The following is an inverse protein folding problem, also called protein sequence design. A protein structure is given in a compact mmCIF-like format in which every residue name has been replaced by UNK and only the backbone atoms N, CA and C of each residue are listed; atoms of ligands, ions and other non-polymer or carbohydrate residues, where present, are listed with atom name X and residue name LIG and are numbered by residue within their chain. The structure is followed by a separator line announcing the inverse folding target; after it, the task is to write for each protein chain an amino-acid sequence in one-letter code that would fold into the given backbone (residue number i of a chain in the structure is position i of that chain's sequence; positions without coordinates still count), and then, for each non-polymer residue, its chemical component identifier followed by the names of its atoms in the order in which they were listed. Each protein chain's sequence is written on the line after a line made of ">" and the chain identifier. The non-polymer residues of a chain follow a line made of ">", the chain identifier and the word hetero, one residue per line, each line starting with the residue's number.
data_IF_985505185015
#
_entry.id   IF_985505185015
#
_cell.length_a   1.000
_cell.length_b   1.000
_cell.length_c   1.000
_cell.angle_alpha   90.00
_cell.angle_beta   90.00
_cell.angle_gamma   90.00
#
_symmetry.space_group_name_H-M   'P 1'
#
loop_
_entity.id
_entity.type
_entity.pdbx_description
1 polymer ?
#
# COMPACT_ATOMS: atom_id res chain seq x y z
N UNK A 1 -5.02 -2.70 24.92
CA UNK A 1 -6.95 -2.86 24.77
C UNK A 1 -7.35 -3.68 25.34
N UNK A 2 -8.48 -3.63 26.25
CA UNK A 2 -9.07 -4.60 26.26
C UNK A 2 -10.23 -5.28 24.82
N UNK A 3 -10.43 -6.54 25.04
CA UNK A 3 -11.26 -7.16 23.83
C UNK A 3 -12.69 -6.28 24.85
N UNK A 4 -13.68 -6.18 23.73
CA UNK A 4 -15.02 -5.54 24.11
C UNK A 4 -16.12 -6.38 23.19
N UNK A 5 -17.14 -7.42 23.50
CA UNK A 5 -18.35 -7.22 22.80
C UNK A 5 -19.51 -6.80 22.75
N UNK A 6 -20.31 -5.75 22.03
CA UNK A 6 -20.95 -5.08 22.31
C UNK A 6 -22.31 -4.41 20.64
N UNK A 7 -22.76 -4.69 20.78
CA UNK A 7 -23.85 -3.84 20.03
C UNK A 7 -23.78 -5.24 18.86
N UNK A 8 -23.28 -6.30 19.12
CA UNK A 8 -23.09 -7.69 17.82
C UNK A 8 -21.56 -7.28 17.08
N UNK A 9 -20.38 -6.33 18.01
CA UNK A 9 -19.51 -5.79 17.05
C UNK A 9 -18.80 -6.61 18.38
N UNK A 10 -17.48 -6.78 17.97
CA UNK A 10 -15.92 -7.08 18.54
C UNK A 10 -15.49 -5.77 18.23
N UNK A 11 -14.69 -5.11 19.49
CA UNK A 11 -13.46 -4.73 19.31
C UNK A 11 -12.62 -4.94 20.43
N UNK A 12 -11.39 -4.29 19.18
CA UNK A 12 -10.11 -4.86 20.39
C UNK A 12 -8.61 -4.83 19.03
N UNK A 13 -7.72 -4.70 19.35
CA UNK A 13 -6.85 -5.04 18.70
C UNK A 13 -6.41 -6.46 17.77
N UNK A 14 -6.58 -6.31 16.34
CA UNK A 14 -6.34 -7.36 15.69
C UNK A 14 -7.68 -8.11 15.60
N UNK A 15 -8.88 -7.18 15.70
CA UNK A 15 -10.49 -8.23 15.69
C UNK A 15 -10.94 -7.89 14.03
N UNK A 16 -10.23 -6.53 13.09
CA UNK A 16 -10.59 -6.37 12.07
C UNK A 16 -9.22 -6.71 11.06
N UNK A 17 -7.78 -6.49 11.42
CA UNK A 17 -6.84 -6.47 11.09
C UNK A 17 -5.91 -7.66 11.64
N UNK A 18 -5.77 -8.79 11.64
CA UNK A 18 -6.67 -9.55 11.01
C UNK A 18 -7.16 -10.57 11.79
N UNK A 19 -7.17 -10.62 12.65
CA UNK A 19 -7.56 -12.77 13.51
C UNK A 19 -8.94 -13.29 12.75
N UNK A 20 -9.68 -12.22 12.19
CA UNK A 20 -10.75 -13.02 12.00
C UNK A 20 -10.52 -13.89 10.76
N UNK A 21 -9.09 -13.49 9.82
CA UNK A 21 -9.33 -14.41 9.21
C UNK A 21 -8.46 -15.64 9.55
N UNK A 22 -7.21 -15.44 10.32
CA UNK A 22 -6.45 -16.11 10.90
C UNK A 22 -7.80 -17.19 11.15
N UNK A 23 -8.28 -16.69 12.06
CA UNK A 23 -9.41 -17.55 12.60
C UNK A 23 -10.48 -18.68 11.55
N UNK A 24 -10.93 -18.17 10.40
CA UNK A 24 -11.39 -18.81 9.33
C UNK A 24 -10.57 -19.53 8.45
N UNK A 25 -9.18 -19.53 8.30
CA UNK A 25 -8.55 -20.35 7.54
C UNK A 25 -8.04 -21.10 8.59
N UNK A 26 -7.85 -21.27 10.03
CA UNK A 26 -7.86 -22.79 10.69
C UNK A 26 -8.87 -23.44 11.13
N UNK A 27 -10.44 -22.52 10.89
CA UNK A 27 -11.98 -23.48 11.35
C UNK A 27 -11.76 -24.33 9.35
N UNK A 28 -11.91 -23.06 8.59
CA UNK A 28 -11.36 -24.26 7.64
C UNK A 28 -10.77 -25.79 7.06
N UNK A 29 -9.51 -25.58 7.64
CA UNK A 29 -8.37 -27.00 8.20
C UNK A 29 -9.47 -27.23 8.86
N UNK A 30 -10.21 -27.28 10.04
CA UNK A 30 -10.42 -27.84 10.91
C UNK A 30 -11.81 -28.34 10.82
N UNK A 31 -12.75 -27.96 9.47
CA UNK A 31 -13.57 -28.24 8.53
C UNK A 31 -13.33 -29.60 7.91
N UNK A 32 -12.11 -29.20 6.49
CA UNK A 32 -11.45 -30.12 5.80
C UNK A 32 -11.25 -31.67 6.24
N UNK A 33 -11.07 -31.40 7.33
CA UNK A 33 -10.24 -32.46 8.44
C UNK A 33 -11.77 -33.77 9.22
N UNK A 34 -12.63 -32.76 9.20
CA UNK A 34 -14.08 -33.39 10.08
C UNK A 34 -14.69 -34.21 8.54
N UNK A 35 -14.98 -33.60 7.88
CA UNK A 35 -15.42 -34.00 6.43
C UNK A 35 -14.54 -34.71 5.38
N UNK A 36 -13.55 -35.19 6.29
CA UNK A 36 -13.03 -35.88 5.26
C UNK A 36 -12.12 -35.86 3.95
N UNK A 37 -12.19 -34.69 4.10
CA UNK A 37 -11.66 -33.90 2.53
C UNK A 37 -10.39 -33.86 2.51
N UNK A 38 -10.00 -34.46 1.20
CA UNK A 38 -8.46 -34.72 0.94
C UNK A 38 -8.16 -33.60 -0.48
N UNK A 39 -7.30 -32.69 -0.01
CA UNK A 39 -7.02 -31.85 -1.22
C UNK A 39 -5.89 -32.72 -1.90
N UNK A 40 -6.32 -31.70 -3.32
CA UNK A 40 -5.57 -32.23 -4.26
C UNK A 40 -3.93 -31.97 -4.30
N UNK A 41 -3.71 -30.69 -3.38
CA UNK A 41 -2.48 -29.88 -3.51
C UNK A 41 -1.97 -30.04 -1.67
N UNK A 42 -0.57 -29.58 -1.21
CA UNK A 42 -0.36 -29.49 0.00
C UNK A 42 -0.75 -28.19 0.60
N UNK A 43 -1.29 -27.59 1.88
CA UNK A 43 -1.64 -26.57 1.93
C UNK A 43 -0.96 -26.15 3.35
N UNK A 44 -0.36 -25.40 3.10
CA UNK A 44 0.62 -24.96 4.30
C UNK A 44 -0.12 -23.61 4.98
N UNK A 45 0.07 -23.87 6.51
CA UNK A 45 -0.77 -22.20 7.09
C UNK A 45 0.22 -21.97 7.98
N UNK A 46 0.69 -20.72 7.37
CA UNK A 46 1.81 -19.95 8.37
C UNK A 46 0.82 -18.97 9.46
N UNK A 47 1.11 -18.72 9.88
CA UNK A 47 1.06 -17.59 11.42
C UNK A 47 2.25 -16.40 11.88
N UNK A 48 2.28 -15.93 11.28
CA UNK A 48 3.95 -15.13 11.56
C UNK A 48 3.46 -13.77 11.91
N UNK A 49 4.80 -13.24 12.64
CA UNK A 49 4.10 -12.21 13.26
C UNK A 49 5.35 -11.00 12.99
N UNK A 50 4.73 -9.47 13.29
CA UNK A 50 6.16 -8.58 12.74
C UNK A 50 5.42 -7.95 11.94
N UNK A 51 4.30 -8.11 11.27
CA UNK A 51 3.73 -7.38 9.97
C UNK A 51 3.58 -5.79 10.19
N UNK A 52 2.85 -5.77 11.35
CA UNK A 52 2.18 -4.49 11.75
C UNK A 52 3.44 -3.25 12.22
N UNK A 53 4.54 -4.01 12.53
CA UNK A 53 5.65 -3.14 13.71
C UNK A 53 6.77 -2.25 12.69
N UNK A 54 6.74 -3.26 11.51
CA UNK A 54 7.51 -2.13 10.39
C UNK A 54 9.11 -1.95 10.74
N UNK A 55 9.45 -2.01 12.48
CA UNK A 55 10.58 -1.26 12.48
C UNK A 55 11.69 -2.46 13.18
N UNK A 56 10.75 -4.00 13.23
CA UNK A 56 11.44 -4.81 13.97
C UNK A 56 11.24 -6.04 12.85
N UNK A 57 11.90 -7.52 13.18
CA UNK A 57 11.83 -8.57 12.55
C UNK A 57 10.48 -9.16 11.83
N UNK A 58 10.37 -9.17 10.81
CA UNK A 58 9.33 -9.57 9.93
C UNK A 58 9.07 -11.62 9.85
N UNK A 59 8.00 -11.61 10.61
CA UNK A 59 8.31 -13.50 10.58
C UNK A 59 8.47 -13.83 8.97
N UNK A 60 7.80 -13.88 7.98
CA UNK A 60 7.62 -13.98 6.52
C UNK A 60 9.17 -13.86 6.46
N UNK A 61 10.05 -12.73 6.62
CA UNK A 61 11.65 -12.37 5.73
C UNK A 61 12.07 -12.92 6.92
N UNK A 62 12.25 -13.26 7.91
CA UNK A 62 12.81 -14.24 8.81
C UNK A 62 12.77 -15.67 7.77
N UNK A 63 11.38 -16.52 7.94
CA UNK A 63 11.05 -17.54 7.58
C UNK A 63 11.87 -17.91 5.43
N UNK A 64 11.97 -16.65 5.02
CA UNK A 64 12.83 -16.70 4.10
C UNK A 64 13.90 -16.89 3.75
N UNK A 65 14.93 -16.33 4.82
CA UNK A 65 16.18 -16.49 4.90
C UNK A 65 16.60 -17.45 5.70
N UNK A 66 15.71 -17.92 6.39
CA UNK A 66 16.24 -19.15 7.51
C UNK A 66 15.61 -20.46 6.88
N UNK A 67 14.37 -20.85 6.69
CA UNK A 67 13.41 -22.09 6.28
C UNK A 67 12.56 -21.58 5.39
N UNK A 68 13.80 -21.58 4.05
CA UNK A 68 12.67 -21.14 2.93
C UNK A 68 11.90 -22.59 2.49
N UNK A 69 12.30 -23.68 2.99
CA UNK A 69 11.43 -24.81 2.75
C UNK A 69 9.92 -24.89 3.39
N UNK A 70 10.02 -24.50 4.58
CA UNK A 70 8.89 -24.07 4.78
C UNK A 70 7.59 -23.04 4.00
N UNK A 71 8.18 -22.19 3.94
CA UNK A 71 7.82 -20.94 2.56
C UNK A 71 6.98 -21.76 1.34
N UNK A 72 8.08 -22.08 0.94
CA UNK A 72 7.73 -22.97 -0.46
C UNK A 72 6.79 -23.26 -1.18
N UNK A 73 6.17 -22.85 -2.05
CA UNK A 73 4.60 -22.71 -2.15
C UNK A 73 4.65 -22.30 -4.05
N UNK A 74 3.29 -22.72 -4.89
CA UNK A 74 3.22 -22.64 -5.90
C UNK A 74 2.36 -20.72 -5.93
N UNK A 75 1.63 -20.82 -5.09
CA UNK A 75 1.57 -19.39 -4.74
C UNK A 75 0.70 -19.31 -3.49
N UNK A 76 0.82 -17.90 -2.37
CA UNK A 76 -0.24 -17.28 -1.70
C UNK A 76 -1.02 -17.18 -1.39
N UNK A 77 -2.14 -17.24 -0.41
CA UNK A 77 -2.94 -16.69 0.09
C UNK A 77 -2.41 -15.63 1.11
N UNK A 78 -2.86 -14.34 1.44
CA UNK A 78 -2.49 -13.16 2.55
C UNK A 78 -3.85 -12.32 2.33
N UNK A 79 -3.88 -11.89 3.31
CA UNK A 79 -4.30 -10.17 3.66
C UNK A 79 -4.75 -9.63 2.31
N UNK A 80 -5.66 -8.58 2.67
CA UNK A 80 -5.81 -7.57 1.51
C UNK A 80 -6.90 -8.11 0.63
N UNK A 81 -7.50 -7.32 -0.04
CA UNK A 81 -8.86 -7.23 -0.67
C UNK A 81 -9.82 -7.36 -0.23
N UNK A 82 -11.07 -7.85 -0.53
CA UNK A 82 -12.27 -7.60 0.49
C UNK A 82 -13.63 -7.17 -0.35
N UNK A 83 -14.63 -7.55 -0.10
CA UNK A 83 -16.05 -7.13 -0.42
C UNK A 83 -16.22 -5.45 0.07
N UNK A 84 -16.64 -5.01 -0.73
CA UNK A 84 -17.46 -3.42 -0.23
C UNK A 84 -18.70 -3.86 -0.30
N UNK A 85 -20.00 -3.02 0.62
CA UNK A 85 -20.80 -2.98 0.80
C UNK A 85 -21.67 -1.38 0.50
N UNK A 86 -22.42 -1.07 0.24
CA UNK A 86 -22.66 0.15 -0.04
C UNK A 86 -23.45 0.61 1.86
N UNK A 87 -24.25 1.65 1.73
CA UNK A 87 -25.16 2.36 2.88
C UNK A 87 -25.85 1.51 3.48
N UNK A 88 -26.37 0.63 2.64
CA UNK A 88 -28.05 -0.68 2.74
C UNK A 88 -27.33 -1.92 2.86
N UNK A 89 -25.89 -2.01 3.11
CA UNK A 89 -25.35 -3.27 3.52
C UNK A 89 -25.56 -4.06 1.78
N UNK A 90 -26.07 -3.96 0.65
CA UNK A 90 -25.77 -4.16 -0.31
C UNK A 90 -24.32 -4.19 -0.54
N UNK A 91 -23.99 -5.54 -1.74
CA UNK A 91 -23.30 -6.03 -1.72
C UNK A 91 -22.42 -5.27 -3.17
N UNK A 92 -21.45 -4.21 -3.66
CA UNK A 92 -21.22 -3.45 -4.49
C UNK A 92 -20.19 -3.94 -5.40
N UNK A 93 -19.14 -4.80 -4.65
CA UNK A 93 -17.80 -5.62 -5.51
C UNK A 93 -17.40 -6.60 -4.55
N UNK A 94 -16.39 -7.38 -4.80
CA UNK A 94 -15.30 -8.08 -4.19
C UNK A 94 -13.98 -8.19 -4.61
N UNK A 95 -12.98 -7.59 -4.19
CA UNK A 95 -11.52 -7.25 -4.62
C UNK A 95 -10.60 -8.27 -4.12
N UNK A 96 -9.62 -8.33 -5.06
CA UNK A 96 -8.86 -9.29 -5.09
C UNK A 96 -7.57 -8.94 -4.98
N UNK A 97 -6.69 -8.37 -4.00
CA UNK A 97 -5.35 -7.79 -3.84
C UNK A 97 -4.18 -8.76 -4.62
N UNK A 98 -3.92 -7.96 -6.41
CA UNK A 98 -3.19 -8.69 -6.92
C UNK A 98 -1.32 -7.70 -7.11
N UNK A 99 -1.13 -7.59 -5.49
CA UNK A 99 -0.34 -6.31 -5.81
C UNK A 99 -0.05 -5.68 -4.94
N UNK A 100 0.89 -4.32 -4.97
CA UNK A 100 1.14 -3.57 -3.73
C UNK A 100 1.92 -2.70 -3.68
N UNK A 101 1.62 -1.34 -3.14
CA UNK A 101 2.93 -0.26 -2.83
C UNK A 101 4.10 -0.70 -1.98
N UNK A 102 5.37 -0.54 -2.59
CA UNK A 102 6.39 -0.43 -1.35
C UNK A 102 6.50 0.75 -0.57
N UNK A 103 6.64 0.89 0.39
CA UNK A 103 6.64 2.16 1.42
C UNK A 103 7.96 1.83 2.00
N UNK A 104 8.04 3.34 1.96
CA UNK A 104 9.96 3.77 2.29
C UNK A 104 9.92 5.26 2.34
N UNK A 105 10.06 4.96 3.39
CA UNK A 105 10.46 6.34 4.46
C UNK A 105 11.89 7.39 4.03
N UNK A 106 12.07 8.32 3.81
CA UNK A 106 12.80 9.18 3.58
C UNK A 106 13.45 10.61 4.62
N UNK A 107 14.70 10.48 5.34
CA UNK A 107 14.93 11.72 5.92
C UNK A 107 15.58 13.07 5.05
N UNK A 108 14.78 13.89 4.77
CA UNK A 108 15.68 15.28 4.20
C UNK A 108 16.01 16.03 5.40
N UNK A 109 17.55 16.61 5.49
CA UNK A 109 17.93 16.89 6.15
C UNK A 109 18.83 17.97 5.85
N UNK A 110 18.93 19.54 6.26
CA UNK A 110 19.57 20.59 6.23
C UNK A 110 20.63 21.21 7.38
N UNK A 111 21.62 21.59 7.16
CA UNK A 111 22.36 21.92 8.19
C UNK A 111 23.07 23.76 8.12
N UNK A 112 23.11 24.06 8.89
CA UNK A 112 23.58 25.64 9.08
C UNK A 112 24.91 25.63 10.23
N UNK A 113 25.71 26.64 10.51
CA UNK A 113 26.49 27.31 11.28
C UNK A 113 25.32 27.63 12.66
N UNK A 114 24.69 28.10 11.96
CA UNK A 114 23.51 28.44 13.51
C UNK A 114 24.32 30.08 13.67
N UNK A 115 23.88 30.55 14.72
CA UNK A 115 24.08 32.42 14.92
C UNK A 115 23.11 32.50 15.92
N UNK A 116 23.32 34.07 16.11
CA UNK A 116 22.17 35.00 16.91
C UNK A 116 21.47 35.52 15.87
N UNK A 117 19.93 35.47 16.48
CA UNK A 117 18.33 36.04 15.03
C UNK A 117 18.82 37.44 15.10
N UNK A 118 19.61 37.93 15.55
CA UNK A 118 19.77 39.37 15.65
C UNK A 118 20.68 39.65 14.65
N UNK A 119 21.48 39.04 13.82
CA UNK A 119 22.46 38.80 12.57
C UNK A 119 21.87 38.02 11.65
N UNK A 120 20.89 37.82 11.24
CA UNK A 120 20.64 37.06 9.83
C UNK A 120 21.25 36.72 9.08
N UNK A 121 21.35 35.73 8.31
CA UNK A 121 22.52 34.85 7.36
C UNK A 121 21.46 34.68 6.31
N UNK A 122 21.87 34.98 4.93
CA UNK A 122 21.17 34.49 3.92
C UNK A 122 20.77 32.90 3.56
N UNK A 123 21.91 32.10 4.22
CA UNK A 123 21.38 30.42 4.92
C UNK A 123 20.89 30.44 5.98
N UNK A 124 19.74 29.67 5.73
CA UNK A 124 18.90 29.23 7.01
C UNK A 124 18.70 27.58 6.74
N UNK A 125 18.78 26.56 7.64
CA UNK A 125 18.33 24.80 8.19
C UNK A 125 16.93 25.40 7.32
N UNK A 126 16.21 25.68 8.09
CA UNK A 126 14.41 25.58 8.27
C UNK A 126 14.29 26.29 6.79
N UNK A 127 14.56 27.49 6.24
CA UNK A 127 13.93 27.67 4.67
C UNK A 127 14.51 26.63 3.80
N UNK A 128 15.53 26.36 3.55
CA UNK A 128 16.34 25.57 2.84
C UNK A 128 15.26 24.13 2.73
N UNK A 129 15.35 23.62 4.08
CA UNK A 129 14.00 22.51 4.29
C UNK A 129 12.62 22.74 3.85
N UNK A 130 11.81 24.02 4.03
CA UNK A 130 11.07 23.81 3.68
C UNK A 130 10.60 24.34 2.60
N UNK A 131 11.61 24.48 1.62
CA UNK A 131 11.60 25.04 0.10
C UNK A 131 11.55 23.61 -0.34
N UNK A 132 12.19 22.52 0.28
CA UNK A 132 12.46 21.23 -0.24
C UNK A 132 11.20 20.68 -0.12
N UNK A 133 10.30 20.34 1.15
CA UNK A 133 9.26 19.76 1.57
C UNK A 133 8.23 20.58 0.90
N UNK A 134 7.98 21.76 0.18
CA UNK A 134 7.02 22.47 -0.69
C UNK A 134 7.29 21.90 -1.76
N UNK A 135 8.41 21.65 -2.60
CA UNK A 135 8.74 20.89 -3.48
C UNK A 135 8.17 19.46 -3.86
N UNK A 136 8.16 18.73 -2.68
CA UNK A 136 8.34 17.56 -2.35
C UNK A 136 6.56 17.23 -2.60
N UNK A 137 6.00 18.22 -1.81
CA UNK A 137 4.13 18.65 -2.00
C UNK A 137 3.41 18.53 -3.37
N UNK A 138 3.94 19.43 -3.77
CA UNK A 138 3.83 19.56 -5.31
C UNK A 138 3.97 19.17 -6.43
N UNK A 139 4.91 18.14 -6.00
CA UNK A 139 5.45 17.01 -7.33
C UNK A 139 4.53 16.01 -7.52
N UNK A 140 3.99 15.84 -8.79
CA UNK A 140 2.96 14.68 -8.91
C UNK A 140 4.21 13.94 -9.96
N UNK A 141 4.80 12.13 -9.10
CA UNK A 141 4.85 11.22 -10.19
C UNK A 141 3.71 11.12 -11.42
N UNK A 142 4.49 10.78 -12.18
CA UNK A 142 3.84 10.21 -13.02
C UNK A 142 2.90 9.38 -13.04
N UNK A 143 1.52 9.20 -13.92
CA UNK A 143 1.01 8.25 -13.90
C UNK A 143 1.40 6.47 -14.86
N UNK A 144 1.33 5.87 -13.79
CA UNK A 144 1.86 4.11 -14.01
C UNK A 144 0.80 3.34 -14.08
N UNK A 145 0.75 2.25 -15.23
CA UNK A 145 -0.55 1.00 -15.14
C UNK A 145 0.64 -0.40 -15.18
N UNK A 146 -0.04 -1.28 -14.40
CA UNK A 146 0.48 -2.83 -14.33
C UNK A 146 -0.33 -3.10 -14.75
N UNK A 147 -0.72 -4.60 -15.19
CA UNK A 147 -2.22 -5.45 -15.50
C UNK A 147 -2.75 -4.76 -14.90
N UNK A 148 -3.08 -5.58 -13.63
CA UNK A 148 -3.87 -5.25 -12.56
C UNK A 148 -4.13 -4.21 -12.04
N UNK A 149 -3.53 -2.85 -12.10
CA UNK A 149 -4.33 -1.23 -12.28
C UNK A 149 -5.28 -0.56 -13.36
N UNK A 150 -4.09 -1.56 -14.77
CA UNK A 150 -5.50 -1.07 -15.96
C UNK A 150 -6.75 -1.93 -15.78
N UNK A 151 -6.35 -3.46 -15.43
CA UNK A 151 -7.63 -4.10 -15.16
C UNK A 151 -9.03 -3.21 -14.41
N UNK A 152 -8.24 -3.00 -12.56
CA UNK A 152 -8.74 -1.76 -12.17
C UNK A 152 -9.54 -0.86 -12.73
N UNK A 153 -8.72 -0.29 -13.07
CA UNK A 153 -9.17 0.93 -13.77
C UNK A 153 -10.78 0.80 -14.43
N UNK A 154 -10.07 0.01 -15.65
CA UNK A 154 -11.22 -0.56 -16.91
C UNK A 154 -12.40 -1.19 -16.01
N UNK A 155 -12.44 -1.71 -15.10
CA UNK A 155 -13.72 -2.37 -14.59
C UNK A 155 -14.66 -1.67 -13.77
N UNK A 156 -13.86 -0.80 -12.93
CA UNK A 156 -14.10 0.25 -11.63
C UNK A 156 -14.88 1.53 -12.78
N UNK A 157 -14.23 2.07 -13.92
CA UNK A 157 -14.40 3.00 -15.15
C UNK A 157 -16.04 2.64 -15.72
N UNK A 158 -16.20 1.17 -16.14
CA UNK A 158 -17.86 0.70 -16.56
C UNK A 158 -18.80 0.83 -15.63
N UNK A 159 -18.04 0.06 -14.00
CA UNK A 159 -19.35 0.33 -13.05
C UNK A 159 -19.64 1.63 -12.77
N UNK A 160 -18.47 2.69 -12.89
CA UNK A 160 -19.12 3.83 -12.28
C UNK A 160 -19.43 5.05 -13.43
N UNK A 161 -19.18 4.63 -14.43
CA UNK A 161 -19.85 5.59 -15.76
C UNK A 161 -19.89 6.92 -15.53
N UNK A 162 -20.77 7.99 -16.54
CA UNK A 162 -20.55 9.14 -16.59
C UNK A 162 -19.08 9.95 -16.27
N UNK A 163 -19.71 10.98 -16.12
CA UNK A 163 -17.68 11.54 -16.32
C UNK A 163 -16.55 11.22 -15.80
N UNK A 164 -16.75 10.36 -14.24
CA UNK A 164 -15.53 9.55 -13.57
C UNK A 164 -15.22 8.75 -14.97
N UNK A 165 -16.22 7.59 -15.10
CA UNK A 165 -16.25 6.43 -16.05
C UNK A 165 -15.27 6.92 -17.66
N UNK A 166 -16.13 7.94 -18.02
CA UNK A 166 -15.29 8.55 -19.54
C UNK A 166 -13.62 9.24 -18.85
N UNK A 167 -13.64 9.75 -17.97
CA UNK A 167 -11.95 10.06 -17.34
C UNK A 167 -11.22 9.53 -17.40
N UNK A 168 -11.77 8.34 -16.80
CA UNK A 168 -11.07 6.69 -16.59
C UNK A 168 -10.73 5.71 -17.84
N UNK A 169 -11.63 6.34 -18.68
CA UNK A 169 -11.18 5.38 -20.34
C UNK A 169 -10.20 6.31 -20.87
N UNK A 170 -10.44 7.68 -20.36
CA UNK A 170 -9.31 8.51 -21.35
C UNK A 170 -8.12 8.04 -20.78
N UNK A 171 -7.90 8.79 -19.50
CA UNK A 171 -6.58 7.67 -18.91
C UNK A 171 -5.86 6.60 -19.45
N UNK A 172 -6.84 5.23 -19.42
CA UNK A 172 -5.96 4.34 -19.93
C UNK A 172 -6.02 4.05 -21.63
N UNK A 173 -6.74 5.24 -22.41
CA UNK A 173 -6.06 5.29 -24.06
C UNK A 173 -5.07 6.63 -23.65
N UNK A 174 -4.35 7.57 -22.72
CA UNK A 174 -3.56 8.34 -22.76
C UNK A 174 -3.48 8.67 -21.33
N UNK A 175 -1.90 7.79 -20.82
CA UNK A 175 -1.75 8.32 -19.18
C UNK A 175 -1.50 10.12 -18.97
N UNK A 176 -1.33 10.25 -20.36
CA UNK A 176 -1.04 11.94 -20.38
C UNK A 176 -1.74 12.63 -20.15
N UNK A 177 -3.42 12.27 -19.81
CA UNK A 177 -4.11 13.70 -20.45
C UNK A 177 -4.57 14.16 -19.01
N UNK A 178 -4.33 15.17 -19.15
CA UNK A 178 -4.53 16.25 -17.63
C UNK A 178 -5.56 16.10 -17.56
N UNK A 179 -6.41 16.71 -18.46
CA UNK A 179 -7.72 16.97 -18.03
C UNK A 179 -8.90 15.80 -17.20
N UNK A 180 -8.48 14.48 -18.15
CA UNK A 180 -8.72 13.32 -17.37
C UNK A 180 -8.26 12.89 -15.87
N UNK A 181 -6.86 12.89 -15.87
CA UNK A 181 -6.30 12.99 -14.73
C UNK A 181 -7.04 13.79 -13.06
N UNK A 182 -6.72 15.32 -13.79
CA UNK A 182 -7.25 16.07 -12.88
C UNK A 182 -8.69 15.42 -12.42
N UNK A 183 -10.11 14.97 -13.17
CA UNK A 183 -11.10 14.36 -12.78
C UNK A 183 -10.83 13.05 -12.22
N UNK A 184 -10.20 12.17 -12.24
CA UNK A 184 -9.96 10.94 -11.84
C UNK A 184 -9.21 11.03 -10.25
N UNK A 185 -8.51 12.23 -10.20
CA UNK A 185 -7.53 12.17 -9.02
C UNK A 185 -8.47 13.37 -7.99
N UNK A 186 -9.66 13.37 -8.54
CA UNK A 186 -10.33 13.96 -7.18
C UNK A 186 -10.70 12.98 -5.85
N UNK A 187 -10.24 11.57 -6.85
CA UNK A 187 -10.93 10.49 -5.39
C UNK A 187 -9.08 10.26 -5.24
N UNK A 188 -8.83 10.60 -3.77
CA UNK A 188 -7.82 10.26 -3.23
C UNK A 188 -7.11 8.83 -3.23
N UNK A 189 -8.05 7.67 -3.37
CA UNK A 189 -7.70 6.21 -3.60
C UNK A 189 -7.36 6.27 -5.36
N UNK A 190 -8.14 6.64 -6.28
CA UNK A 190 -7.92 6.50 -7.36
C UNK A 190 -6.17 7.18 -7.80
N UNK A 191 -6.02 8.49 -7.38
CA UNK A 191 -5.28 9.14 -7.27
C UNK A 191 -3.65 8.38 -6.96
N UNK A 192 -4.22 8.30 -5.60
CA UNK A 192 -2.80 7.11 -5.06
C UNK A 192 -2.75 5.78 -5.89
N UNK A 193 -3.51 4.89 -6.51
CA UNK A 193 -3.49 3.66 -7.40
C UNK A 193 -2.62 4.13 -8.79
N UNK A 194 -2.74 5.39 -9.11
CA UNK A 194 -1.84 6.21 -10.41
C UNK A 194 -0.67 5.97 -10.61
N UNK A 195 -0.46 6.15 -9.39
CA UNK A 195 1.25 6.68 -9.37
C UNK A 195 1.74 6.65 -8.19
N UNK A 196 3.23 6.64 -8.21
CA UNK A 196 4.12 6.72 -6.59
C UNK A 196 3.68 8.49 -5.94
N UNK A 197 3.25 8.03 -4.82
CA UNK A 197 2.99 8.83 -3.96
C UNK A 197 4.46 9.34 -2.67
N UNK A 198 4.62 10.42 -2.40
CA UNK A 198 5.28 11.13 -1.55
C UNK A 198 4.41 12.12 -0.62
N UNK A 199 4.57 11.54 0.82
CA UNK A 199 3.79 13.07 1.74
C UNK A 199 5.20 13.33 2.67
N UNK A 200 5.27 14.20 3.31
CA UNK A 200 5.89 14.84 4.51
C UNK A 200 5.10 14.29 5.73
N UNK A 201 5.43 13.87 6.46
CA UNK A 201 5.07 13.27 7.38
C UNK A 201 5.45 13.76 9.30
N UNK A 202 6.68 14.24 9.32
CA UNK A 202 6.86 14.92 10.28
C UNK A 202 8.67 15.66 9.72
N UNK A 203 7.82 16.76 10.61
CA UNK A 203 9.23 17.90 10.92
C UNK A 203 9.53 18.66 11.97
N UNK A 204 10.87 18.58 12.19
CA UNK A 204 11.51 19.08 13.45
C UNK A 204 12.76 20.03 12.69
N UNK A 205 12.57 21.26 13.34
CA UNK A 205 13.56 22.35 13.18
C UNK A 205 14.14 22.94 14.49
N UNK A 206 15.31 23.53 14.29
CA UNK A 206 15.63 24.81 15.75
C UNK A 206 15.56 24.05 16.52
N UNK A 207 16.11 24.61 18.04
CA UNK A 207 16.43 24.39 19.28
C UNK A 207 16.29 25.82 20.55
N UNK A 208 15.94 26.97 20.04
CA UNK A 208 15.67 28.16 20.36
C UNK A 208 15.46 29.51 19.46
N UNK A 209 14.76 30.28 20.39
CA UNK A 209 13.80 31.61 19.64
C UNK A 209 14.50 32.27 18.94
N UNK A 210 15.86 32.48 20.16
CA UNK A 210 17.00 33.72 19.16
C UNK A 210 18.44 33.16 18.61
N UNK A 211 18.29 31.53 18.34
CA UNK A 211 19.11 31.57 17.79
C UNK A 211 18.66 30.80 15.92
N UNK A 212 19.72 31.19 15.53
CA UNK A 212 19.67 30.76 13.73
C UNK A 212 19.80 29.17 13.85
N UNK A 213 18.78 28.23 13.48
CA UNK A 213 18.62 26.77 13.52
C UNK A 213 19.84 25.79 12.51
N UNK A 214 20.64 25.19 13.82
CA UNK A 214 21.96 24.22 12.75
C UNK A 214 21.35 23.53 12.05
N UNK A 215 20.05 22.66 12.33
CA UNK A 215 19.70 21.76 11.79
C UNK A 215 18.28 21.75 11.59
N UNK A 216 17.70 21.40 10.45
CA UNK A 216 16.16 21.39 10.44
C UNK A 216 16.18 19.54 9.71
N UNK A 217 15.35 18.79 9.94
CA UNK A 217 14.24 17.83 9.33
C UNK A 217 13.24 17.15 8.92
N UNK A 218 13.10 16.67 8.04
CA UNK A 218 11.62 16.29 7.61
C UNK A 218 11.61 14.65 7.27
N UNK A 219 10.48 13.71 7.67
CA UNK A 219 10.12 12.79 7.12
C UNK A 219 9.17 12.53 6.10
N UNK A 220 9.84 11.70 4.78
CA UNK A 220 8.79 11.84 3.64
C UNK A 220 8.53 10.45 3.43
N UNK A 221 7.33 10.15 3.66
CA UNK A 221 6.76 8.66 3.43
C UNK A 221 6.41 8.77 1.96
N UNK A 222 7.17 7.61 1.42
CA UNK A 222 6.68 7.59 0.07
C UNK A 222 6.07 5.69 0.04
N UNK A 223 4.69 6.31 -0.78
CA UNK A 223 4.14 4.59 -1.48
C UNK A 223 4.75 4.68 -2.96
N UNK A 224 5.30 3.55 -3.19
CA UNK A 224 6.36 3.61 -4.62
C UNK A 224 5.45 2.25 -5.44
N UNK A 225 4.87 2.94 -6.85
CA UNK A 225 4.48 2.14 -7.31
C UNK A 225 5.34 0.84 -7.75
N UNK A 226 4.73 -0.37 -7.71
CA UNK A 226 5.34 -1.52 -7.97
C UNK A 226 6.45 -1.55 -9.02
N UNK A 227 7.55 -2.05 -9.34
CA UNK A 227 8.16 -1.90 -9.96
C UNK A 227 9.41 -1.05 -10.25
N UNK A 228 9.14 -0.05 -9.68
CA UNK A 228 9.99 1.10 -9.37
C UNK A 228 10.99 1.09 -7.91
N UNK A 229 12.23 0.81 -7.97
CA UNK A 229 13.19 0.97 -6.70
C UNK A 229 13.04 2.25 -5.89
N UNK A 230 13.07 2.13 -4.54
CA UNK A 230 13.58 2.68 -3.34
C UNK A 230 14.80 3.89 -4.28
N UNK A 231 15.60 3.60 -5.08
CA UNK A 231 16.89 4.33 -5.28
C UNK A 231 16.23 5.13 -6.19
N UNK A 232 15.48 4.49 -7.25
CA UNK A 232 15.01 5.91 -8.33
C UNK A 232 13.69 6.67 -8.00
N UNK A 233 13.24 6.37 -6.96
CA UNK A 233 12.49 7.69 -6.35
C UNK A 233 13.11 8.63 -5.16
N UNK A 234 14.49 7.76 -4.75
CA UNK A 234 15.45 8.76 -4.19
C UNK A 234 16.05 9.91 -5.45
N UNK A 235 16.29 9.23 -6.44
CA UNK A 235 16.96 10.26 -7.50
C UNK A 235 16.08 11.62 -7.99
N UNK A 236 14.72 10.85 -7.58
CA UNK A 236 13.82 11.80 -8.78
C UNK A 236 13.38 12.87 -7.72
N UNK A 237 13.28 12.61 -6.37
CA UNK A 237 13.18 13.21 -4.81
C UNK A 237 14.63 14.30 -5.21
N UNK A 238 16.01 13.94 -5.69
CA UNK A 238 17.39 15.21 -5.64
C UNK A 238 16.98 15.91 -6.50
N UNK A 239 16.23 15.11 -7.78
CA UNK A 239 16.13 16.08 -9.31
C UNK A 239 14.94 17.10 -8.50
N UNK A 240 14.15 17.09 -8.17
CA UNK A 240 12.91 18.20 -8.20
C UNK A 240 13.07 18.63 -6.59
N UNK A 241 13.89 18.46 -5.48
CA UNK A 241 14.52 19.59 -4.64
C UNK A 241 15.74 20.41 -5.38
N UNK A 242 16.46 19.75 -6.04
CA UNK A 242 17.42 20.18 -6.74
C UNK A 242 17.94 21.52 -5.25
N UNK A 243 18.71 21.40 -4.38
CA UNK A 243 19.33 22.34 -3.62
C UNK A 243 20.52 21.19 -2.84
N UNK A 244 22.02 21.38 -3.06
CA UNK A 244 22.50 20.02 -2.15
C UNK A 244 22.68 20.85 -1.31
N UNK A 245 22.13 21.40 -0.73
CA UNK A 245 22.32 21.56 0.90
C UNK A 245 20.93 20.90 1.11
N UNK A 246 20.22 20.23 0.51
CA UNK A 246 19.66 19.63 1.22
C UNK A 246 19.82 17.54 1.62
N UNK A 247 20.62 16.98 2.30
CA UNK A 247 20.66 15.40 2.06
C UNK A 247 19.64 14.48 2.38
N UNK A 248 19.77 13.75 1.25
CA UNK A 248 17.74 12.82 0.92
C UNK A 248 18.69 11.43 1.44
N UNK A 249 18.44 10.79 2.50
CA UNK A 249 19.03 9.23 3.24
C UNK A 249 17.96 8.55 3.20
N UNK A 250 17.69 7.04 2.78
CA UNK A 250 16.81 6.27 3.33
C UNK A 250 16.38 5.96 4.78
N UNK A 251 15.23 5.72 5.44
CA UNK A 251 15.23 5.36 6.71
C UNK A 251 15.00 4.03 6.77
N UNK A 252 15.72 3.04 7.20
CA UNK A 252 15.78 1.52 7.64
C UNK A 252 14.34 0.90 8.51
N UNK A 253 13.86 0.26 8.06
CA UNK A 253 14.37 -0.85 6.57
C UNK A 253 14.00 -0.82 5.60
N UNK A 254 15.02 -0.83 4.75
CA UNK A 254 14.87 -0.52 3.24
C UNK A 254 14.32 -2.14 2.58
N UNK A 255 12.73 -1.62 2.02
CA UNK A 255 12.04 -2.49 2.36
C UNK A 255 12.40 -3.01 0.26
N UNK A 256 11.72 -4.10 0.48
CA UNK A 256 12.02 -5.13 -1.24
C UNK A 256 11.06 -4.11 -2.16
N UNK A 257 11.46 -4.30 -3.26
CA UNK A 257 10.29 -3.59 -4.21
C UNK A 257 9.84 -4.62 -4.30
N UNK A 258 8.13 -3.92 -4.58
CA UNK A 258 6.79 -4.80 -4.57
C UNK A 258 6.71 -5.12 -6.09
N UNK A 259 6.48 -6.28 -6.45
CA UNK A 259 6.69 -7.05 -7.65
C UNK A 259 5.02 -7.59 -7.42
N UNK A 260 4.32 -7.14 -8.67
CA UNK A 260 3.05 -7.65 -8.67
C UNK A 260 3.15 -8.70 -9.39
N UNK A 261 2.17 -9.85 -8.71
CA UNK A 261 1.87 -10.96 -9.07
C UNK A 261 1.30 -11.23 -10.54
N UNK A 262 1.40 -12.03 -11.36
CA UNK A 262 0.65 -12.20 -12.84
C UNK A 262 -0.42 -12.39 -12.46
N UNK A 263 -1.55 -11.80 -13.05
CA UNK A 263 -3.01 -12.05 -13.22
C UNK A 263 -3.45 -13.37 -13.74
N UNK A 264 -2.86 -14.22 -12.74
CA UNK A 264 -3.01 -15.98 -13.44
C UNK A 264 -4.67 -16.02 -13.17
N UNK A 265 -4.75 -16.94 -14.77
CA UNK A 265 -6.07 -17.38 -14.63
C UNK A 265 -6.03 -18.91 -14.47
N UNK A 266 -4.97 -19.73 -13.47
CA UNK A 266 -4.99 -20.90 -12.28
C UNK A 266 -5.51 -20.31 -11.16
N UNK A 267 -5.28 -18.97 -10.47
CA UNK A 267 -5.83 -18.45 -9.10
C UNK A 267 -6.99 -17.24 -9.62
N UNK A 268 -6.75 -16.69 -10.30
CA UNK A 268 -8.09 -15.51 -10.66
C UNK A 268 -9.27 -16.59 -11.10
N UNK A 269 -9.07 -16.98 -12.49
CA UNK A 269 -10.10 -17.78 -12.99
C UNK A 269 -10.68 -18.65 -11.95
N UNK A 270 -10.34 -19.69 -11.30
CA UNK A 270 -11.25 -19.82 -10.16
C UNK A 270 -11.84 -18.82 -8.94
N UNK A 271 -11.29 -18.12 -8.70
CA UNK A 271 -11.83 -17.25 -7.98
C UNK A 271 -13.17 -16.12 -8.47
N UNK A 272 -12.74 -16.02 -9.76
CA UNK A 272 -13.68 -15.04 -10.10
C UNK A 272 -15.33 -16.21 -10.30
N UNK A 273 -15.05 -17.60 -10.34
CA UNK A 273 -16.16 -18.54 -10.82
C UNK A 273 -16.61 -19.11 -9.35
N UNK A 274 -15.62 -18.94 -7.79
CA UNK A 274 -16.23 -19.20 -6.50
C UNK A 274 -17.30 -17.83 -6.31
N UNK A 275 -16.35 -16.42 -6.78
CA UNK A 275 -17.59 -15.26 -6.45
C UNK A 275 -18.62 -15.28 -7.03
N UNK A 276 -18.67 -15.64 -8.08
CA UNK A 276 -19.84 -15.50 -8.97
C UNK A 276 -21.01 -16.50 -8.63
N UNK A 277 -20.36 -17.19 -8.04
CA UNK A 277 -21.16 -18.86 -7.22
C UNK A 277 -21.71 -18.46 -6.32
N UNK A 278 -21.34 -17.90 -5.41
CA UNK A 278 -21.06 -17.25 -4.01
C UNK A 278 -22.52 -15.82 -3.70
N UNK A 279 -21.66 -15.20 -4.60
CA UNK A 279 -22.17 -13.36 -4.84
C UNK A 279 -23.01 -13.38 -6.15
N UNK A 280 -24.34 -13.93 -6.56
CA UNK A 280 -23.88 -13.27 -8.01
C UNK A 280 -24.59 -12.11 -8.07
N UNK A 281 -23.94 -11.70 -9.70
CA UNK A 281 -24.22 -9.96 -9.84
C UNK A 281 -23.23 -9.15 -9.28
N UNK A 282 -22.07 -9.61 -8.13
CA UNK A 282 -20.88 -9.37 -7.86
C UNK A 282 -19.70 -9.15 -8.72
N UNK A 283 -19.31 -7.89 -8.68
CA UNK A 283 -18.11 -8.10 -9.70
C UNK A 283 -17.01 -8.25 -9.07
N UNK A 284 -16.13 -9.42 -9.60
CA UNK A 284 -14.70 -9.46 -9.17
C UNK A 284 -13.50 -8.31 -9.66
N UNK A 285 -13.44 -7.85 -8.54
CA UNK A 285 -12.46 -6.75 -9.03
C UNK A 285 -10.83 -6.92 -8.90
N UNK A 286 -9.49 -6.94 -9.50
CA UNK A 286 -8.33 -6.99 -9.09
C UNK A 286 -7.80 -5.60 -8.57
N UNK A 287 -7.28 -5.87 -7.64
CA UNK A 287 -6.84 -4.24 -7.01
C UNK A 287 -5.29 -4.01 -6.30
N UNK A 288 -4.67 -3.39 -6.67
CA UNK A 288 -3.25 -2.93 -6.12
C UNK A 288 -3.70 -2.36 -4.40
N UNK A 289 -3.23 -2.91 -3.73
CA UNK A 289 -2.94 -2.40 -2.38
C UNK A 289 -2.49 -0.90 -2.28
N UNK A 290 -2.56 0.28 -1.90
CA UNK A 290 -1.59 1.70 -1.44
C UNK A 290 -0.87 1.51 -0.11
N UNK A 291 -1.22 0.22 0.84
CA UNK A 291 -0.95 0.05 2.07
C UNK A 291 0.20 -0.93 1.79
N UNK A 292 0.83 -1.88 2.60
CA UNK A 292 1.65 -2.97 2.65
C UNK A 292 1.67 -3.96 3.47
N UNK A 293 1.61 -5.26 2.91
CA UNK A 293 1.71 -6.66 3.46
C UNK A 293 2.79 -7.12 3.72
N UNK A 294 3.20 -8.66 4.22
CA UNK A 294 3.85 -9.82 4.23
C UNK A 294 4.03 -10.42 2.50
N UNK A 295 3.43 -9.53 1.51
CA UNK A 295 3.66 -9.91 0.26
C UNK A 295 5.13 -9.61 -0.75
N UNK A 296 5.87 -9.14 -0.11
CA UNK A 296 6.61 -8.44 -0.95
C UNK A 296 8.12 -9.36 -0.61
N UNK A 297 7.61 -9.92 0.70
CA UNK A 297 8.94 -10.86 0.94
C UNK A 297 8.60 -12.03 0.71
N UNK A 298 7.53 -12.58 0.38
CA UNK A 298 7.34 -13.75 -0.71
C UNK A 298 7.47 -13.53 -1.84
N UNK A 299 7.06 -12.91 -2.17
CA UNK A 299 7.77 -12.22 -3.82
C UNK A 299 9.38 -12.55 -3.52
N UNK A 300 10.09 -12.28 -3.23
CA UNK A 300 11.30 -12.34 -2.66
C UNK A 300 11.33 -13.82 -3.23
N UNK A 301 10.71 -14.70 -2.37
CA UNK A 301 11.36 -16.04 -2.67
C UNK A 301 10.38 -16.52 -3.53
N UNK A 302 9.90 -16.00 -4.97
CA UNK A 302 9.80 -16.44 -5.90
C UNK A 302 7.99 -16.88 -5.83
N UNK A 303 7.29 -16.27 -4.65
CA UNK A 303 5.61 -17.06 -4.23
C UNK A 303 4.79 -16.08 -4.78
N UNK A 304 4.35 -15.92 -6.05
CA UNK A 304 3.06 -15.43 -6.03
C UNK A 304 2.02 -15.03 -4.80
N UNK A 305 1.67 -13.97 -4.25
CA UNK A 305 0.83 -13.62 -3.56
C UNK A 305 -0.44 -12.88 -3.48
N UNK A 306 -1.39 -13.08 -3.40
CA UNK A 306 -2.72 -12.54 -3.60
C UNK A 306 -3.53 -12.72 -2.25
N UNK A 307 -4.34 -11.20 -2.28
CA UNK A 307 -5.75 -11.25 -1.30
C UNK A 307 -6.35 -11.33 -1.52
N UNK A 308 -7.35 -12.27 -0.71
CA UNK A 308 -9.33 -12.55 -1.37
C UNK A 308 -9.48 -13.22 0.06
N UNK A 309 -9.60 -12.30 0.94
CA UNK A 309 -10.43 -13.04 2.42
C UNK A 309 -11.77 -13.57 1.98
N UNK A 310 -12.98 -13.03 1.15
CA UNK A 310 -14.10 -12.83 1.03
C UNK A 310 -15.30 -12.30 2.32
N UNK A 311 -14.89 -11.46 2.21
CA UNK A 311 -15.45 -11.02 3.81
C UNK A 311 -15.96 -9.58 3.52
N UNK A 312 -17.15 -9.18 3.56
CA UNK A 312 -17.64 -7.74 3.01
C UNK A 312 -17.52 -6.83 4.04
N UNK A 313 -17.22 -5.70 4.08
CA UNK A 313 -17.32 -4.85 4.85
C UNK A 313 -17.66 -2.95 4.43
N UNK A 314 -18.45 -2.42 5.16
CA UNK A 314 -19.11 -1.29 4.94
C UNK A 314 -17.80 0.31 5.05
N UNK A 315 -17.33 0.38 3.96
CA UNK A 315 -16.53 1.37 4.69
C UNK A 315 -17.25 2.66 5.22
N UNK A 316 -17.07 2.76 6.32
CA UNK A 316 -17.27 4.17 7.08
C UNK A 316 -16.27 5.12 6.10
N UNK A 317 -16.45 6.05 6.80
CA UNK A 317 -15.88 7.28 5.51
C UNK A 317 -14.43 7.05 6.41
N UNK A 318 -13.41 7.20 5.45
CA UNK A 318 -12.25 7.18 5.76
C UNK A 318 -11.93 8.34 6.33
N UNK A 319 -11.50 8.11 7.38
CA UNK A 319 -10.75 9.40 8.61
C UNK A 319 -9.35 9.48 8.09
#
# INVERSE_FOLDING_TARGET
>A
YAFIEEGGYFYGRGTSDMKVLDAIWIDTLLRFRAEGFKPKRTIKLALTCGEETGARMNGVEWLGQHRPDLLAAEFALNEGGGGRLDASGKKLLLAMQVGEKTVQNYLLETTNPGGHSSVPRPDNAIYSLTAAVTKVGQYEFPIQFSDTTRTFFQRTGELTGGEMGGAIKALLANPNDKAADAIVSKDASFHSTLRTTCVATMLDAGHAMNALPQRARAVVNCRIFPGVSVDAVKAELDRIIGDPSVSITKIEPIRPMAVPPPLSPKVFGPAEKLAAKHFPGVPMIPVMSTGGTDAPYLSLAGIPTYGMPGIFQQLEGSG
#
